data_IF_254087958299
#
_entry.id   IF_254087958299
#
_cell.length_a   1.000
_cell.length_b   1.000
_cell.length_c   1.000
_cell.angle_alpha   90.00
_cell.angle_beta   90.00
_cell.angle_gamma   90.00
#
_symmetry.space_group_name_H-M   'P 1'
#
loop_
_entity.id
_entity.type
_entity.pdbx_description
1 polymer ?
#
# COMPACT_ATOMS: atom_id res chain seq x y z
N UNK A 1 49.14 -3.79 -63.93
CA UNK A 1 49.33 -4.29 -62.55
C UNK A 1 48.33 -3.61 -61.39
N UNK A 2 47.74 -4.35 -60.74
CA UNK A 2 47.01 -4.66 -59.86
C UNK A 2 45.65 -3.79 -59.86
N UNK A 3 44.40 -4.37 -59.75
CA UNK A 3 43.22 -4.54 -59.25
C UNK A 3 43.02 -4.11 -57.68
N UNK A 4 42.00 -3.41 -57.59
CA UNK A 4 41.14 -3.76 -56.11
C UNK A 4 39.56 -3.03 -56.31
N UNK A 5 38.73 -3.61 -56.27
CA UNK A 5 37.35 -3.16 -55.65
C UNK A 5 37.41 -2.81 -54.30
N UNK A 6 36.77 -1.70 -53.87
CA UNK A 6 36.30 -1.80 -52.75
C UNK A 6 34.95 -1.20 -52.07
N UNK A 7 34.02 -1.62 -52.26
CA UNK A 7 32.27 -1.40 -51.61
C UNK A 7 32.87 -0.60 -50.41
N UNK A 8 32.16 0.74 -50.24
CA UNK A 8 32.58 0.57 -49.37
C UNK A 8 30.52 1.42 -48.78
N UNK A 9 29.51 0.30 -48.09
CA UNK A 9 28.63 0.49 -47.44
C UNK A 9 28.61 1.42 -46.20
N UNK A 10 28.21 2.82 -46.74
CA UNK A 10 27.86 3.57 -45.62
C UNK A 10 26.92 2.87 -44.49
N UNK A 11 27.55 2.63 -43.58
CA UNK A 11 27.13 1.67 -42.17
C UNK A 11 26.52 3.18 -41.62
N UNK A 12 25.02 2.93 -41.58
CA UNK A 12 24.24 3.78 -40.35
C UNK A 12 24.37 3.25 -39.41
N UNK A 13 25.50 4.12 -38.21
CA UNK A 13 25.30 3.28 -37.15
C UNK A 13 24.61 4.06 -36.36
N UNK A 14 23.16 3.40 -36.36
CA UNK A 14 22.00 3.98 -35.00
C UNK A 14 22.74 3.88 -33.99
N UNK A 15 23.12 4.52 -33.00
CA UNK A 15 23.47 4.62 -31.92
C UNK A 15 22.05 4.01 -30.93
N UNK A 16 21.70 2.97 -30.97
CA UNK A 16 21.12 2.55 -29.91
C UNK A 16 21.58 2.70 -28.33
N UNK A 17 20.82 3.79 -28.35
CA UNK A 17 20.82 4.15 -26.71
C UNK A 17 20.38 2.66 -25.93
N UNK A 18 21.75 1.87 -25.70
CA UNK A 18 21.62 1.02 -24.26
C UNK A 18 20.86 1.38 -23.31
N UNK A 19 19.67 1.77 -22.97
CA UNK A 19 18.71 1.83 -21.78
C UNK A 19 19.31 0.38 -20.85
N UNK A 20 19.93 0.68 -19.85
CA UNK A 20 20.28 -0.18 -19.13
C UNK A 20 19.18 -1.18 -18.69
N UNK A 21 18.62 -1.87 -19.62
CA UNK A 21 17.65 -3.15 -18.98
C UNK A 21 18.96 -3.75 -18.75
N UNK A 22 18.78 -4.04 -16.81
CA UNK A 22 19.24 -4.69 -15.98
C UNK A 22 18.47 -5.99 -16.29
N UNK A 23 18.86 -6.92 -17.29
CA UNK A 23 18.40 -8.32 -17.62
C UNK A 23 19.29 -9.05 -16.79
N UNK A 24 18.84 -9.97 -15.73
CA UNK A 24 19.41 -10.66 -14.86
C UNK A 24 19.17 -9.95 -13.26
N UNK A 25 17.82 -10.31 -12.27
CA UNK A 25 17.81 -10.22 -11.16
C UNK A 25 16.61 -11.18 -10.85
N UNK A 26 17.01 -12.65 -10.63
CA UNK A 26 15.56 -13.46 -10.16
C UNK A 26 15.42 -12.72 -8.62
N UNK A 27 15.81 -11.59 -8.14
CA UNK A 27 15.38 -10.85 -7.46
C UNK A 27 13.69 -10.76 -7.15
N UNK A 28 13.03 -11.34 -6.44
CA UNK A 28 11.71 -10.46 -6.05
C UNK A 28 11.37 -9.01 -5.86
N UNK A 29 10.81 -8.71 -7.03
CA UNK A 29 10.72 -7.34 -7.23
C UNK A 29 10.32 -6.58 -5.80
N UNK A 30 12.22 -5.73 -5.49
CA UNK A 30 11.85 -4.79 -4.36
C UNK A 30 11.21 -3.76 -4.53
N UNK A 31 9.78 -4.00 -3.62
CA UNK A 31 9.13 -2.72 -4.17
C UNK A 31 9.67 -1.81 -3.08
N UNK A 32 9.62 -0.64 -3.43
CA UNK A 32 10.55 0.65 -3.27
C UNK A 32 9.05 1.16 -2.32
N UNK A 33 9.80 1.86 -1.20
CA UNK A 33 9.52 2.51 -0.06
C UNK A 33 9.38 3.86 -0.70
N UNK A 34 8.49 4.64 -1.92
CA UNK A 34 8.20 5.55 -2.29
C UNK A 34 6.76 6.34 -1.67
N UNK A 35 6.20 5.51 -0.58
CA UNK A 35 5.32 6.16 0.20
C UNK A 35 5.04 5.96 1.52
N UNK A 36 3.91 6.38 2.19
CA UNK A 36 3.26 6.38 3.21
C UNK A 36 1.83 6.81 3.59
N UNK A 37 0.82 6.37 4.02
CA UNK A 37 -0.48 6.10 4.56
C UNK A 37 0.05 6.63 6.07
N UNK A 38 -1.04 7.71 6.56
CA UNK A 38 -0.84 8.36 7.70
C UNK A 38 -2.35 8.25 8.31
N UNK A 39 -2.82 7.82 9.28
CA UNK A 39 -3.92 8.35 10.01
C UNK A 39 -3.69 9.06 11.27
N UNK A 40 -5.30 9.75 11.10
CA UNK A 40 -4.97 10.32 12.40
C UNK A 40 -6.16 12.08 12.41
N UNK A 41 -6.11 12.75 13.27
CA UNK A 41 -6.73 13.95 12.69
C UNK A 41 -6.37 15.04 11.82
N UNK A 42 -7.41 15.40 10.48
CA UNK A 42 -7.17 15.96 9.50
C UNK A 42 -6.61 17.14 9.41
N UNK A 43 -6.46 17.79 10.36
CA UNK A 43 -5.24 19.14 10.59
C UNK A 43 -3.75 18.89 10.85
N UNK A 44 -3.53 18.05 11.64
CA UNK A 44 -2.04 17.40 11.46
C UNK A 44 -1.59 16.94 10.41
N UNK A 45 -2.65 16.18 9.68
CA UNK A 45 -2.61 15.41 7.91
C UNK A 45 -2.23 16.57 7.25
N UNK A 46 -3.12 17.43 7.17
CA UNK A 46 -3.04 18.47 5.83
C UNK A 46 -1.58 19.49 6.38
N UNK A 47 -1.26 19.62 7.53
CA UNK A 47 0.20 20.20 7.68
C UNK A 47 1.31 19.81 7.26
N UNK A 48 1.02 17.78 7.89
CA UNK A 48 1.94 17.07 7.23
C UNK A 48 2.23 17.26 5.01
N UNK A 49 1.04 17.53 4.50
CA UNK A 49 0.83 17.64 3.12
C UNK A 49 1.50 18.44 3.06
N UNK A 50 1.30 19.79 3.25
CA UNK A 50 1.66 21.05 3.27
C UNK A 50 3.27 21.30 3.58
N UNK A 51 3.86 20.87 5.16
CA UNK A 51 5.41 20.82 4.94
C UNK A 51 6.20 19.98 4.04
N UNK A 52 5.67 18.79 3.22
CA UNK A 52 6.19 17.95 2.44
C UNK A 52 6.12 18.42 0.92
N UNK A 53 5.26 19.29 0.97
CA UNK A 53 4.86 19.58 -0.69
C UNK A 53 5.44 19.50 -1.80
N UNK A 54 7.17 19.93 -1.02
CA UNK A 54 7.78 19.65 -2.42
C UNK A 54 9.00 18.43 -2.63
N UNK A 55 8.55 17.66 -2.31
CA UNK A 55 8.74 16.19 -1.85
C UNK A 55 7.99 15.07 -2.15
N UNK A 56 6.73 15.44 -2.60
CA UNK A 56 5.54 14.57 -2.89
C UNK A 56 5.22 14.47 -4.58
N UNK A 57 4.97 13.95 -4.95
CA UNK A 57 4.30 13.92 -6.40
C UNK A 57 3.19 13.71 -6.28
N UNK A 58 2.36 12.95 -5.28
CA UNK A 58 1.07 13.48 -5.19
C UNK A 58 0.99 12.98 -3.76
N UNK A 59 -0.52 13.52 -3.00
CA UNK A 59 -1.44 13.06 -2.23
C UNK A 59 -3.12 12.47 -2.37
N UNK A 60 -3.65 11.96 -1.99
CA UNK A 60 -5.24 11.63 -1.56
C UNK A 60 -5.53 11.91 -0.12
N UNK A 61 -6.45 12.56 0.40
CA UNK A 61 -7.17 12.62 1.66
C UNK A 61 -8.57 11.67 1.59
N UNK A 62 -8.54 10.83 2.63
CA UNK A 62 -10.01 9.71 2.60
C UNK A 62 -10.55 10.38 3.95
N UNK A 63 -12.28 10.47 4.26
CA UNK A 63 -12.63 10.04 5.40
C UNK A 63 -12.39 8.44 5.37
N UNK A 64 -12.52 7.79 6.89
CA UNK A 64 -12.29 6.78 6.90
C UNK A 64 -13.22 6.22 8.25
N UNK A 65 -13.19 5.23 8.59
CA UNK A 65 -13.78 4.96 10.46
C UNK A 65 -13.01 3.69 11.09
N UNK A 66 -13.07 4.52 12.05
CA UNK A 66 -12.03 2.93 12.81
C UNK A 66 -12.83 2.45 14.27
N UNK A 67 -12.87 1.11 14.01
CA UNK A 67 -13.16 0.78 15.28
C UNK A 67 -12.83 -0.87 15.32
N UNK A 68 -13.63 -2.09 16.38
CA UNK A 68 -13.44 -3.06 17.00
C UNK A 68 -14.75 -4.05 16.15
N UNK A 69 -14.37 -5.42 15.45
CA UNK A 69 -14.73 -6.12 15.07
C UNK A 69 -14.21 -7.64 15.54
N UNK A 70 -15.45 -8.54 16.41
CA UNK A 70 -15.08 -9.67 17.00
C UNK A 70 -13.43 -9.11 17.90
N UNK A 71 -13.32 -7.95 18.33
CA UNK A 71 -11.96 -7.48 19.05
C UNK A 71 -10.80 -6.84 18.43
N UNK A 72 -11.12 -7.05 17.15
CA UNK A 72 -9.99 -6.90 16.39
C UNK A 72 -9.79 -5.50 15.38
N UNK A 73 -9.09 -4.81 15.99
CA UNK A 73 -8.74 -3.39 15.07
C UNK A 73 -9.12 -3.43 13.60
N UNK A 74 -10.03 -2.67 12.88
CA UNK A 74 -11.04 -2.50 12.14
C UNK A 74 -11.27 -1.10 11.43
N UNK A 75 -10.48 -1.07 10.07
CA UNK A 75 -10.22 0.06 8.97
C UNK A 75 -11.86 -0.04 8.36
N UNK A 76 -12.50 1.03 8.13
CA UNK A 76 -14.23 0.65 7.84
C UNK A 76 -13.76 2.43 6.73
N UNK A 77 -14.06 1.11 5.25
CA UNK A 77 -13.78 2.24 4.34
C UNK A 77 -15.14 2.15 2.97
N UNK A 78 -15.07 2.88 2.98
CA UNK A 78 -15.72 3.32 1.54
C UNK A 78 -15.45 2.44 0.07
N UNK A 79 -16.05 1.74 -0.41
CA UNK A 79 -16.31 1.04 -1.56
C UNK A 79 -15.40 1.66 -2.42
N UNK A 80 -15.87 3.01 -2.91
CA UNK A 80 -15.36 4.33 -3.74
C UNK A 80 -13.82 4.16 -3.46
N UNK A 81 -13.73 4.61 -1.79
CA UNK A 81 -11.97 4.85 -1.54
C UNK A 81 -11.39 3.86 -1.45
N UNK A 82 -11.00 2.30 -1.50
CA UNK A 82 -10.93 1.15 -1.76
C UNK A 82 -10.58 1.03 -3.29
N UNK A 83 -11.78 0.95 -3.52
CA UNK A 83 -11.14 0.86 -5.76
C UNK A 83 -9.80 1.94 -5.77
N UNK A 84 -10.36 3.10 -5.23
CA UNK A 84 -9.13 4.26 -5.55
C UNK A 84 -7.88 3.78 -5.70
N UNK A 85 -7.59 2.88 -4.11
CA UNK A 85 -6.71 2.56 -3.43
C UNK A 85 -5.68 1.32 -4.20
N UNK A 86 -6.85 0.40 -4.87
CA UNK A 86 -6.47 -0.34 -5.69
C UNK A 86 -5.96 0.12 -7.30
N UNK A 87 -6.51 1.46 -8.01
CA UNK A 87 -6.00 1.78 -9.01
C UNK A 87 -4.66 2.27 -8.63
N UNK A 88 -4.00 2.43 -7.21
CA UNK A 88 -2.86 3.03 -7.30
C UNK A 88 -2.17 1.61 -7.10
N UNK A 89 -2.89 0.67 -7.08
CA UNK A 89 -2.22 -0.62 -6.66
C UNK A 89 -1.25 -0.65 -5.06
N UNK A 90 -2.17 -0.13 -3.94
CA UNK A 90 -1.59 -0.08 -3.06
C UNK A 90 -2.25 -1.05 -1.58
N UNK A 91 -3.27 -1.42 -1.97
CA UNK A 91 -4.05 -2.92 -1.42
C UNK A 91 -3.65 -4.06 -2.13
N UNK A 92 -3.18 -4.64 -0.93
CA UNK A 92 -1.51 -6.00 -1.43
C UNK A 92 -2.62 -7.02 -0.66
N UNK A 93 -2.35 -8.20 -1.63
CA UNK A 93 -2.70 -9.33 -0.94
C UNK A 93 -1.35 -10.84 -1.28
N UNK A 94 -1.96 -11.53 -0.03
CA UNK A 94 -0.79 -12.61 -0.62
C UNK A 94 -0.82 -13.32 -1.81
N UNK A 95 0.45 -13.39 -2.38
CA UNK A 95 0.74 -14.17 -4.05
C UNK A 95 -0.40 -15.62 -4.03
N UNK A 96 0.23 -16.46 -2.74
CA UNK A 96 -0.69 -17.61 -2.57
C UNK A 96 -1.56 -17.68 -1.47
N UNK A 97 -2.82 -17.88 -2.13
CA UNK A 97 -3.93 -17.72 -0.91
C UNK A 97 -3.88 -18.90 -0.44
N UNK A 98 -3.52 -19.88 -0.98
CA UNK A 98 -3.68 -21.13 -0.02
C UNK A 98 -2.67 -21.71 0.98
N UNK A 99 -1.47 -21.31 0.61
CA UNK A 99 -0.24 -21.06 1.57
C UNK A 99 0.20 -19.27 1.69
N UNK A 100 -1.13 -18.44 2.34
CA UNK A 100 -0.76 -17.24 2.41
C UNK A 100 0.50 -16.80 3.24
N UNK A 101 1.85 -16.10 2.71
CA UNK A 101 2.73 -15.94 3.05
C UNK A 101 2.59 -14.38 3.35
N UNK A 102 3.00 -13.59 4.42
CA UNK A 102 2.94 -12.09 4.48
C UNK A 102 3.67 -11.05 3.75
N UNK A 103 5.16 -11.70 3.11
CA UNK A 103 6.30 -11.14 2.29
C UNK A 103 6.28 -11.45 0.79
N UNK A 104 5.28 -12.44 0.15
CA UNK A 104 5.14 -12.67 -1.07
C UNK A 104 3.87 -11.91 -1.44
N UNK A 105 3.75 -10.89 -1.77
CA UNK A 105 2.55 -10.11 -2.18
C UNK A 105 2.31 -9.64 -3.56
N UNK A 106 0.90 -9.55 -3.72
CA UNK A 106 0.26 -8.69 -4.89
C UNK A 106 -0.38 -7.57 -5.10
N UNK A 107 -0.50 -6.85 -5.83
CA UNK A 107 -1.53 -5.65 -5.67
C UNK A 107 -2.79 -7.04 -5.99
N UNK A 108 -3.91 -5.95 -5.67
CA UNK A 108 -5.12 -6.54 -5.61
C UNK A 108 -5.63 -5.92 -6.95
N UNK A 109 -6.49 -6.30 -7.72
CA UNK A 109 -6.79 -6.05 -8.67
C UNK A 109 -8.05 -5.64 -9.11
N UNK A 110 -9.26 -6.03 -8.46
CA UNK A 110 -10.57 -6.04 -7.83
C UNK A 110 -10.99 -6.76 -6.49
N UNK A 111 -12.08 -6.04 -6.49
CA UNK A 111 -12.78 -6.39 -5.49
C UNK A 111 -14.07 -7.27 -5.93
N UNK A 112 -14.87 -8.11 -5.35
CA UNK A 112 -16.23 -8.96 -5.63
C UNK A 112 -17.16 -8.04 -5.35
N UNK A 113 -18.00 -7.94 -6.37
CA UNK A 113 -19.45 -7.62 -6.27
C UNK A 113 -19.90 -7.93 -4.83
N UNK A 114 -20.46 -7.15 -4.29
CA UNK A 114 -21.27 -7.06 -2.72
C UNK A 114 -22.55 -6.27 -2.77
N UNK A 115 -23.80 -6.92 -2.23
CA UNK A 115 -25.19 -6.31 -2.03
C UNK A 115 -25.10 -5.15 -0.73
N UNK A 116 -25.82 -4.11 -1.27
CA UNK A 116 -25.73 -2.49 -0.61
C UNK A 116 -25.90 -3.18 0.96
N UNK A 117 -26.10 -3.84 1.44
CA UNK A 117 -26.30 -4.61 3.10
C UNK A 117 -25.35 -5.33 3.19
N UNK A 118 -24.04 -5.52 2.73
CA UNK A 118 -23.43 -6.58 2.80
C UNK A 118 -22.10 -6.01 3.18
N UNK A 119 -21.41 -6.30 4.17
CA UNK A 119 -19.82 -5.91 4.34
C UNK A 119 -18.89 -6.68 4.06
N UNK A 120 -17.53 -6.69 3.13
CA UNK A 120 -16.87 -6.90 2.66
C UNK A 120 -15.96 -7.26 3.75
N UNK A 121 -15.57 -7.66 4.11
CA UNK A 121 -14.10 -8.25 5.23
C UNK A 121 -12.95 -8.97 4.26
N UNK A 122 -12.11 -8.02 4.50
CA UNK A 122 -10.72 -8.42 3.97
C UNK A 122 -9.99 -8.48 5.57
N UNK A 123 -9.79 -9.68 6.26
CA UNK A 123 -8.91 -9.76 6.83
C UNK A 123 -8.34 -10.88 7.33
N UNK A 124 -7.52 -10.65 8.24
CA UNK A 124 -5.68 -11.78 8.22
C UNK A 124 -6.46 -13.00 8.21
N UNK A 125 -6.10 -14.21 8.23
CA UNK A 125 -6.43 -15.51 8.44
C UNK A 125 -6.24 -15.86 9.89
N UNK A 126 -5.34 -14.84 10.51
CA UNK A 126 -5.04 -15.21 11.90
C UNK A 126 -5.71 -14.17 12.74
N UNK A 127 -6.83 -13.11 12.24
CA UNK A 127 -7.55 -12.27 13.07
C UNK A 127 -8.32 -12.23 14.15
N UNK A 128 -8.89 -14.06 14.20
CA UNK A 128 -9.75 -14.38 15.32
C UNK A 128 -9.73 -16.15 14.63
N UNK A 129 -10.00 -16.60 15.41
CA UNK A 129 -10.46 -17.76 15.18
C UNK A 129 -11.71 -19.01 14.47
N UNK A 130 -12.45 -17.85 14.40
CA UNK A 130 -13.41 -17.89 13.22
C UNK A 130 -13.99 -16.85 12.47
N UNK A 131 -12.85 -15.80 12.15
CA UNK A 131 -13.52 -14.65 11.64
C UNK A 131 -14.18 -15.19 10.02
N UNK A 132 -13.54 -16.16 9.51
CA UNK A 132 -13.97 -16.48 8.26
C UNK A 132 -15.38 -17.55 8.05
N UNK A 133 -16.12 -17.60 9.63
CA UNK A 133 -16.97 -18.24 9.45
C UNK A 133 -18.63 -17.10 10.09
N UNK A 134 -17.87 -15.89 10.09
CA UNK A 134 -18.52 -15.08 10.56
C UNK A 134 -19.90 -14.62 9.49
N UNK A 135 -21.07 -14.72 9.64
CA UNK A 135 -21.73 -14.42 9.00
C UNK A 135 -22.87 -13.05 9.09
N UNK A 136 -22.12 -12.20 9.91
CA UNK A 136 -23.64 -11.01 10.52
C UNK A 136 -22.00 -10.52 11.79
N UNK A 137 -21.94 -8.85 11.40
CA UNK A 137 -20.99 -8.25 12.39
C UNK A 137 -22.09 -7.47 13.46
N UNK A 138 -21.55 -6.82 14.48
CA UNK A 138 -22.10 -5.53 14.78
C UNK A 138 -21.25 -4.02 14.90
N UNK A 139 -21.68 -3.08 14.38
CA UNK A 139 -20.74 -1.82 14.68
C UNK A 139 -21.85 -1.04 15.71
N UNK A 140 -21.06 -0.66 16.85
CA UNK A 140 -21.39 0.31 17.72
C UNK A 140 -23.64 -0.29 17.76
N UNK A 141 -23.73 -1.72 17.75
CA UNK A 141 -24.90 -2.17 17.71
C UNK A 141 -25.54 -2.33 16.20
N UNK A 142 -25.47 -1.62 15.13
CA UNK A 142 -26.56 -1.96 13.97
C UNK A 142 -25.43 -3.26 13.31
N UNK A 143 -26.65 -4.27 12.85
CA UNK A 143 -25.88 -5.46 12.32
C UNK A 143 -25.82 -5.50 10.93
N UNK A 144 -24.74 -5.80 10.41
CA UNK A 144 -24.63 -5.95 8.47
C UNK A 144 -23.86 -7.44 8.43
N UNK A 145 -24.63 -7.76 7.36
CA UNK A 145 -24.33 -9.19 6.63
C UNK A 145 -23.00 -8.71 6.35
N UNK A 146 -22.03 -10.07 6.48
CA UNK A 146 -20.60 -9.82 6.16
C UNK A 146 -20.54 -10.70 4.72
N UNK A 147 -19.83 -10.61 3.89
CA UNK A 147 -18.72 -11.09 2.84
C UNK A 147 -17.65 -11.46 2.93
N UNK A 148 -16.53 -12.82 3.13
CA UNK A 148 -15.30 -12.73 2.71
C UNK A 148 -14.79 -12.55 1.70
N UNK A 149 -13.97 -12.12 1.70
CA UNK A 149 -12.72 -12.30 0.81
C UNK A 149 -10.70 -12.56 1.33
N UNK A 150 -10.37 -12.49 0.01
CA UNK A 150 -9.10 -13.00 0.31
C UNK A 150 -8.47 -11.53 1.41
N UNK A 151 -7.24 -12.32 2.15
CA UNK A 151 -6.64 -11.07 3.06
C UNK A 151 -5.83 -10.65 2.56
N UNK A 152 -6.10 -9.03 2.94
CA UNK A 152 -5.38 -7.52 2.00
C UNK A 152 -5.26 -6.84 3.02
N UNK A 153 -4.10 -6.25 3.01
CA UNK A 153 -3.47 -5.05 3.86
C UNK A 153 -2.79 -4.07 2.87
N UNK A 154 -2.33 -2.90 3.50
CA UNK A 154 -1.23 -1.79 3.05
C UNK A 154 0.10 -2.33 3.31
N UNK A 155 0.96 -1.68 2.48
CA UNK A 155 2.50 -1.85 2.63
C UNK A 155 2.87 -3.09 2.30
N UNK A 156 4.10 -3.09 3.44
CA UNK A 156 4.96 -4.85 2.92
C UNK A 156 3.98 -5.93 3.60
N UNK A 157 4.10 -6.08 4.72
CA UNK A 157 3.39 -6.94 5.88
C UNK A 157 1.88 -6.24 6.45
N UNK A 158 1.24 -7.03 6.90
CA UNK A 158 -0.23 -6.58 7.70
C UNK A 158 -0.03 -5.22 9.21
N UNK A 159 -0.96 -4.87 9.39
CA UNK A 159 -0.78 -3.70 11.00
C UNK A 159 -1.88 -4.60 11.66
N UNK A 160 -1.57 -5.29 12.51
CA UNK A 160 -2.85 -5.28 13.20
C UNK A 160 -3.40 -4.05 14.15
N UNK A 161 -2.32 -3.34 14.14
CA UNK A 161 -2.39 -2.18 15.45
C UNK A 161 -3.91 -1.10 14.81
N UNK A 162 -4.00 -1.43 13.55
CA UNK A 162 -5.18 -0.58 12.64
C UNK A 162 -5.84 -1.11 12.05
N UNK A 163 -5.49 -2.48 11.47
CA UNK A 163 -6.06 -3.35 9.90
C UNK A 163 -6.03 -4.62 10.01
N UNK A 164 -6.04 -4.94 11.05
CA UNK A 164 -6.32 -6.19 11.52
C UNK A 164 -7.71 -6.53 10.34
N UNK A 165 -8.69 -6.43 10.32
CA UNK A 165 -9.54 -5.76 9.62
C UNK A 165 -9.99 -4.77 9.03
N UNK A 166 -9.77 -4.57 7.41
CA UNK A 166 -10.35 -3.94 6.23
C UNK A 166 -11.83 -4.54 5.79
N UNK A 167 -12.62 -3.48 7.15
CA UNK A 167 -14.24 -3.56 6.22
C UNK A 167 -14.75 -2.54 5.16
N UNK A 168 -15.40 -2.99 3.90
CA UNK A 168 -15.64 -2.28 2.72
C UNK A 168 -17.42 -2.25 3.32
N UNK A 169 -17.78 -0.95 2.83
CA UNK A 169 -19.21 -0.58 3.34
C UNK A 169 -19.34 0.16 1.58
N UNK A 170 -20.75 -0.07 1.24
CA UNK A 170 -20.91 0.92 0.27
C UNK A 170 -21.33 2.19 0.90
N UNK A 171 -20.81 3.30 0.15
CA UNK A 171 -20.78 4.41 0.16
C UNK A 171 -21.91 5.15 1.23
N UNK A 172 -22.89 4.56 0.57
CA UNK A 172 -24.49 5.42 1.51
C UNK A 172 -24.04 4.77 3.03
N UNK A 173 -24.30 3.45 2.91
CA UNK A 173 -23.69 2.70 4.52
C UNK A 173 -22.88 3.39 4.93
N UNK A 174 -21.81 3.64 4.65
CA UNK A 174 -20.37 4.60 5.32
C UNK A 174 -21.02 5.56 6.02
N UNK A 175 -21.96 6.30 5.50
CA UNK A 175 -22.74 7.61 6.37
C UNK A 175 -23.30 7.05 7.36
N UNK A 176 -24.12 5.96 7.57
CA UNK A 176 -25.09 5.26 8.20
C UNK A 176 -24.45 4.73 9.81
N UNK A 177 -23.23 4.47 9.34
CA UNK A 177 -22.12 3.48 10.11
C UNK A 177 -22.08 4.54 11.56
N UNK A 178 -22.37 4.05 12.73
CA UNK A 178 -22.60 5.37 14.04
C UNK A 178 -21.07 5.49 14.94
N UNK A 179 -19.67 5.24 13.54
CA UNK A 179 -18.63 5.40 14.35
C UNK A 179 -18.17 6.82 13.71
N UNK A 180 -17.67 7.47 14.86
CA UNK A 180 -16.76 9.02 14.33
C UNK A 180 -15.53 9.04 13.08
N UNK A 181 -16.14 9.88 12.35
CA UNK A 181 -14.87 9.56 11.50
C UNK A 181 -13.12 10.19 11.75
N UNK A 182 -12.35 9.74 11.49
CA UNK A 182 -10.87 10.25 10.92
C UNK A 182 -10.85 10.45 9.39
N UNK A 183 -9.49 10.76 9.81
CA UNK A 183 -8.93 11.19 8.25
C UNK A 183 -7.75 9.78 8.09
N UNK A 184 -7.09 9.64 6.80
CA UNK A 184 -6.70 8.64 5.96
C UNK A 184 -5.56 9.37 4.44
N UNK A 185 -4.64 9.83 5.01
CA UNK A 185 -3.71 10.08 3.29
C UNK A 185 -2.62 9.26 3.10
N UNK A 186 -2.83 9.06 1.79
CA UNK A 186 -2.10 8.52 1.17
C UNK A 186 -0.35 9.46 0.71
N UNK A 187 0.29 9.02 1.12
CA UNK A 187 1.68 10.17 -0.14
C UNK A 187 2.29 9.38 -0.62
N UNK A 188 2.58 9.70 -1.91
CA UNK A 188 3.69 9.69 -2.53
C UNK A 188 4.32 10.16 -3.28
N UNK A 189 6.14 10.19 -2.80
CA UNK A 189 6.66 10.69 -2.88
C UNK A 189 7.97 10.46 -3.81
N UNK A 190 8.40 11.80 -4.61
CA UNK A 190 8.99 11.60 -5.88
C UNK A 190 10.16 10.54 -5.91
N UNK A 191 10.71 10.88 -4.46
CA UNK A 191 11.51 9.49 -4.34
C UNK A 191 11.85 8.40 -4.02
N UNK A 192 12.64 7.30 -3.93
CA UNK A 192 12.11 6.20 -2.80
C UNK A 192 13.07 6.09 -1.88
N UNK A 193 12.71 6.28 -0.56
CA UNK A 193 13.93 5.81 0.48
C UNK A 193 13.80 4.00 0.78
N UNK A 194 14.64 4.11 0.01
CA UNK A 194 14.92 2.58 0.01
C UNK A 194 13.79 1.30 -0.61
N UNK A 195 13.88 0.11 0.24
CA UNK A 195 13.08 -0.45 0.12
C UNK A 195 11.70 -1.05 1.12
N UNK A 196 10.84 -1.29 0.92
CA UNK A 196 9.73 -1.87 1.94
C UNK A 196 10.50 -2.16 2.75
N UNK A 197 10.78 -3.30 2.55
CA UNK A 197 11.17 -4.61 3.69
C UNK A 197 12.32 -4.15 4.35
N UNK A 198 12.97 -3.00 4.53
CA UNK A 198 13.61 -2.14 5.38
C UNK A 198 13.27 -2.07 6.84
N UNK A 199 12.07 -2.03 6.66
CA UNK A 199 11.60 -1.99 8.12
C UNK A 199 11.67 -3.39 9.09
N UNK A 200 12.05 -4.52 8.24
CA UNK A 200 11.35 -5.65 8.93
C UNK A 200 13.20 -6.22 9.14
N UNK A 201 13.85 -5.88 8.13
CA UNK A 201 15.25 -6.24 8.06
C UNK A 201 16.57 -4.99 7.49
N UNK A 202 17.01 -4.42 8.44
CA UNK A 202 17.65 -2.78 7.94
C UNK A 202 18.51 -3.46 6.82
N UNK A 203 18.70 -1.91 5.93
CA UNK A 203 19.70 -2.79 5.11
C UNK A 203 21.12 -3.09 5.48
N UNK A 204 21.83 -3.60 4.73
CA UNK A 204 23.41 -3.92 5.07
C UNK A 204 24.47 -2.44 5.11
N UNK A 205 24.96 -2.11 6.22
CA UNK A 205 25.74 -0.95 6.35
C UNK A 205 26.71 -0.94 5.51
N UNK A 206 27.25 -2.25 4.62
CA UNK A 206 28.09 -2.18 3.82
C UNK A 206 27.85 -1.33 2.50
N UNK A 207 26.13 -1.80 2.48
CA UNK A 207 25.49 -1.06 1.10
C UNK A 207 25.47 0.60 1.76
N UNK A 208 26.59 1.25 1.16
CA UNK A 208 25.99 2.54 1.83
C UNK A 208 24.84 3.55 1.23
N UNK A 209 24.39 2.90 0.27
CA UNK A 209 22.93 3.84 -0.57
C UNK A 209 21.80 3.25 0.40
N UNK A 210 21.63 2.01 0.26
CA UNK A 210 20.68 1.43 0.99
C UNK A 210 20.59 2.14 2.59
N UNK A 211 21.59 1.87 3.54
CA UNK A 211 21.62 2.71 4.38
C UNK A 211 21.35 4.46 4.94
N UNK A 212 21.93 5.29 3.88
CA UNK A 212 21.67 6.50 3.99
C UNK A 212 20.25 6.72 3.24
N UNK A 213 19.38 5.95 2.35
CA UNK A 213 18.35 6.58 1.66
C UNK A 213 17.52 5.71 3.45
N UNK A 214 17.26 4.74 4.18
CA UNK A 214 17.05 4.42 5.46
C UNK A 214 17.20 5.38 6.37
N UNK A 215 18.15 5.73 6.71
CA UNK A 215 18.67 6.92 7.46
C UNK A 215 17.60 8.57 7.39
N UNK A 216 17.36 8.88 5.80
CA UNK A 216 16.74 9.64 5.63
C UNK A 216 15.34 9.39 6.37
N UNK A 217 14.71 8.22 5.69
CA UNK A 217 13.76 7.72 5.81
C UNK A 217 12.86 7.58 7.64
N UNK A 218 13.85 7.39 8.37
CA UNK A 218 14.22 7.24 9.81
C UNK A 218 13.90 8.90 10.37
N UNK A 219 14.73 9.38 9.75
CA UNK A 219 14.36 11.05 10.08
C UNK A 219 13.37 11.71 9.80
N UNK A 220 13.17 11.57 8.68
CA UNK A 220 11.52 12.17 7.83
C UNK A 220 10.33 11.45 8.38
N UNK A 221 10.43 10.47 9.26
CA UNK A 221 9.18 10.12 9.75
C UNK A 221 9.34 10.08 11.08
N UNK A 222 10.26 10.31 12.07
CA UNK A 222 10.33 10.59 13.44
C UNK A 222 9.67 11.75 14.02
N UNK A 223 9.70 12.66 13.25
CA UNK A 223 8.25 14.00 13.68
C UNK A 223 7.11 13.75 13.53
N UNK A 224 6.66 13.06 11.99
CA UNK A 224 5.58 12.65 11.83
C UNK A 224 4.85 11.90 12.36
N UNK A 225 5.74 10.96 13.09
CA UNK A 225 4.99 9.43 14.11
C UNK A 225 4.46 10.49 15.58
N UNK A 226 4.91 11.16 15.95
CA UNK A 226 4.01 12.28 16.78
C UNK A 226 3.04 12.87 16.75
N UNK A 227 2.39 12.87 15.67
CA UNK A 227 1.45 13.93 15.02
C UNK A 227 0.25 12.87 14.40
N UNK A 228 0.64 11.77 14.19
CA UNK A 228 -0.18 10.65 13.57
C UNK A 228 -0.74 9.67 14.38
N UNK A 229 -2.01 9.15 14.41
CA UNK A 229 -2.19 7.72 14.93
C UNK A 229 -1.58 6.86 14.63
N UNK A 230 -1.34 6.47 13.41
CA UNK A 230 -0.80 5.57 12.45
C UNK A 230 -0.01 5.86 11.47
N UNK A 231 1.23 5.48 11.05
CA UNK A 231 2.00 5.54 10.17
C UNK A 231 2.84 4.31 9.71
N UNK A 232 2.63 4.04 8.39
CA UNK A 232 2.85 2.71 7.44
C UNK A 232 3.53 3.49 6.55
N UNK A 233 4.87 2.78 5.88
CA UNK A 233 4.99 2.25 4.60
C UNK A 233 4.50 2.23 3.40
N UNK A 234 3.94 2.03 2.11
CA UNK A 234 3.54 1.94 1.31
C UNK A 234 4.25 2.11 -0.30
N UNK A 235 4.01 1.16 -1.25
CA UNK A 235 4.64 1.24 -2.13
C UNK A 235 3.90 1.50 -3.38
N UNK A 236 4.00 2.82 -3.83
CA UNK A 236 3.07 2.67 -5.45
C UNK A 236 3.96 2.12 -6.74
N UNK A 237 3.38 0.82 -7.23
CA UNK A 237 4.26 0.17 -8.15
C UNK A 237 3.95 1.66 -9.82
N UNK A 238 5.49 1.45 -10.48
CA UNK A 238 5.32 2.56 -11.45
C UNK A 238 4.59 1.63 -12.48
N UNK A 239 3.94 1.94 -13.11
CA UNK A 239 2.89 1.90 -14.52
C UNK A 239 3.72 0.90 -15.68
#
# INVERSE_FOLDING_TARGET
>A
MKRIFYIGIFGMITVVLLSSCSLFSNKREVQPRNGMLLIGDEQPLQEIISQYKSEINSHALYKIKQSKIEGSNTLILKRSTIEELIKQALLRKPDDEKSPNFFDVKAVKTLPITKKDTTLLLSRYDTSENIKEIKEIKINGIKFKVQHDSPSWFGYGPDSSFEAIIAVVSDEVFNEVPVLETSMVTLHFKESYGSLTDEITPPDISDNDAFEKNTEWLRLTKNIKKRVKHLKSISYLEK
#
